data_IF_335146838363
#
_entry.id   IF_335146838363
#
_cell.length_a   1.000
_cell.length_b   1.000
_cell.length_c   1.000
_cell.angle_alpha   90.00
_cell.angle_beta   90.00
_cell.angle_gamma   90.00
#
_symmetry.space_group_name_H-M   'P 1'
#
loop_
_entity.id
_entity.type
_entity.pdbx_description
1 polymer ?
#
# COMPACT_ATOMS: atom_id res chain seq x y z
N UNK A 1 12.10 -6.48 28.15
CA UNK A 1 12.52 -6.45 26.76
C UNK A 1 11.78 -6.75 25.68
N UNK A 2 10.87 -6.08 24.97
CA UNK A 2 9.72 -6.42 24.28
C UNK A 2 10.83 -6.56 22.65
N UNK A 3 10.28 -7.63 22.08
CA UNK A 3 10.84 -8.43 20.87
C UNK A 3 10.05 -7.38 19.76
N UNK A 4 11.29 -7.05 19.01
CA UNK A 4 11.50 -5.98 18.06
C UNK A 4 10.37 -6.54 16.98
N UNK A 5 9.79 -5.48 16.35
CA UNK A 5 8.12 -5.63 15.19
C UNK A 5 8.88 -6.01 14.23
N UNK A 6 8.82 -7.18 13.07
CA UNK A 6 9.56 -8.09 12.28
C UNK A 6 8.76 -7.14 10.99
N UNK A 7 7.41 -6.87 10.91
CA UNK A 7 7.18 -6.33 9.23
C UNK A 7 6.23 -5.46 9.45
N UNK A 8 5.63 -4.87 10.63
CA UNK A 8 4.87 -3.49 11.11
C UNK A 8 5.45 -2.87 11.72
N UNK A 9 6.79 -2.02 11.02
CA UNK A 9 7.72 -0.92 12.14
C UNK A 9 6.78 0.14 12.08
N UNK A 10 7.32 0.79 13.15
CA UNK A 10 7.09 2.25 13.03
C UNK A 10 7.51 3.22 11.85
N UNK A 11 6.80 3.53 11.34
CA UNK A 11 7.32 4.80 10.31
C UNK A 11 8.11 5.66 10.91
N UNK A 12 9.35 5.68 11.02
CA UNK A 12 10.10 7.17 11.35
C UNK A 12 11.39 6.90 10.44
N UNK A 13 11.41 7.04 9.30
CA UNK A 13 12.33 7.04 8.30
C UNK A 13 13.78 7.72 7.76
N UNK A 14 13.28 9.21 9.27
CA UNK A 14 14.30 9.78 8.92
C UNK A 14 15.16 10.05 10.51
N UNK A 15 14.35 9.76 11.62
CA UNK A 15 14.03 10.44 12.83
C UNK A 15 14.38 12.07 12.96
N UNK A 16 14.11 12.70 11.85
CA UNK A 16 14.05 13.77 11.70
C UNK A 16 13.08 14.94 12.00
N UNK A 17 13.19 15.71 12.89
CA UNK A 17 12.66 16.63 13.42
C UNK A 17 11.29 17.58 12.92
N UNK A 18 11.71 17.48 11.77
CA UNK A 18 10.86 17.80 10.78
C UNK A 18 10.16 16.93 9.84
N UNK A 19 9.69 15.83 10.45
CA UNK A 19 8.68 15.28 9.88
C UNK A 19 7.07 15.77 10.63
N UNK A 20 6.71 16.48 10.09
CA UNK A 20 5.28 16.81 10.40
C UNK A 20 3.97 15.35 10.44
N UNK A 21 4.37 14.55 10.26
CA UNK A 21 3.81 13.40 10.38
C UNK A 21 2.85 12.72 11.04
N UNK A 22 2.08 12.66 11.49
CA UNK A 22 1.23 11.54 12.65
C UNK A 22 2.01 10.18 12.73
N UNK A 23 2.11 9.96 13.75
CA UNK A 23 2.86 8.49 14.24
C UNK A 23 2.22 7.19 13.55
N UNK A 24 2.54 6.61 12.77
CA UNK A 24 1.77 5.42 12.09
C UNK A 24 3.12 4.51 11.51
N UNK A 25 2.42 3.02 11.58
CA UNK A 25 3.18 2.24 11.35
C UNK A 25 3.09 1.94 9.88
N UNK A 26 4.60 1.57 9.16
CA UNK A 26 4.26 0.78 7.68
C UNK A 26 4.31 -0.51 7.43
N UNK A 27 3.77 -1.02 6.61
CA UNK A 27 3.81 -2.10 5.89
C UNK A 27 3.80 -2.41 4.60
N UNK A 28 4.71 -3.39 3.94
CA UNK A 28 4.98 -3.56 2.60
C UNK A 28 4.84 -4.79 2.29
N UNK A 29 3.64 -5.21 2.02
CA UNK A 29 3.62 -6.85 1.37
C UNK A 29 4.69 -7.25 0.55
N UNK A 30 5.19 -6.33 -0.61
CA UNK A 30 5.80 -6.44 -1.31
C UNK A 30 7.39 -5.99 -1.46
N UNK A 31 8.50 -6.53 -2.00
CA UNK A 31 9.65 -5.55 -1.84
C UNK A 31 9.68 -5.56 -3.39
N UNK A 32 9.88 -4.29 -3.82
CA UNK A 32 10.20 -3.71 -5.47
C UNK A 32 8.84 -3.40 -6.32
N UNK A 33 8.43 -3.23 -7.37
CA UNK A 33 7.17 -2.56 -7.81
C UNK A 33 7.29 -3.00 -9.21
N UNK A 34 6.16 -4.12 -9.67
CA UNK A 34 5.85 -3.98 -11.32
C UNK A 34 5.45 -3.07 -12.14
N UNK A 35 5.05 -2.02 -11.44
CA UNK A 35 4.30 -0.66 -12.20
C UNK A 35 5.80 0.21 -12.96
N UNK A 36 7.08 0.09 -12.67
CA UNK A 36 8.00 0.22 -13.63
C UNK A 36 8.04 1.55 -14.14
N UNK A 37 7.37 2.71 -13.08
CA UNK A 37 7.35 4.02 -13.24
C UNK A 37 9.02 4.61 -13.68
N UNK A 38 9.58 5.28 -14.66
CA UNK A 38 10.75 5.90 -15.15
C UNK A 38 11.49 7.04 -13.62
N UNK A 39 10.31 7.53 -13.11
CA UNK A 39 10.51 8.15 -11.99
C UNK A 39 10.67 7.78 -10.49
N UNK A 40 10.57 6.44 -10.46
CA UNK A 40 10.57 5.64 -9.16
C UNK A 40 11.43 5.69 -8.53
N UNK A 41 11.59 6.64 -6.94
CA UNK A 41 12.55 6.97 -6.16
C UNK A 41 13.36 5.74 -5.21
N UNK A 42 11.85 4.48 -5.74
CA UNK A 42 12.66 3.53 -4.65
C UNK A 42 14.50 2.69 -5.52
N UNK A 43 14.32 3.55 -6.94
CA UNK A 43 15.80 2.61 -7.32
C UNK A 43 17.13 2.84 -7.10
N UNK A 44 16.73 3.69 -5.84
CA UNK A 44 17.95 3.99 -5.52
C UNK A 44 18.15 3.76 -4.46
N UNK A 45 17.74 2.93 -3.98
CA UNK A 45 18.06 1.96 -2.61
C UNK A 45 17.23 0.38 -2.13
N UNK A 46 16.33 0.00 -3.41
CA UNK A 46 15.83 -0.96 -3.46
C UNK A 46 16.27 -2.03 -5.03
N UNK A 47 17.69 -2.69 -4.73
CA UNK A 47 18.28 -3.61 -5.50
C UNK A 47 16.72 -4.25 -6.50
N UNK A 48 17.27 -4.29 -7.88
CA UNK A 48 16.48 -4.96 -8.60
C UNK A 48 14.82 -4.29 -8.49
N UNK A 49 14.70 -3.12 -8.75
CA UNK A 49 13.90 -2.25 -8.00
C UNK A 49 12.58 -3.01 -8.49
N UNK A 50 12.58 -3.17 -9.89
CA UNK A 50 11.26 -3.25 -10.75
C UNK A 50 11.10 -5.21 -10.77
N UNK A 51 11.63 -6.05 -10.19
CA UNK A 51 11.14 -7.48 -9.68
C UNK A 51 10.42 -7.12 -8.30
N UNK A 52 9.46 -7.30 -8.43
CA UNK A 52 8.61 -7.35 -7.31
C UNK A 52 8.37 -8.59 -7.12
N UNK A 53 8.80 -8.54 -5.39
CA UNK A 53 8.62 -10.18 -4.97
C UNK A 53 8.02 -10.07 -3.78
N UNK A 54 6.96 -10.86 -3.81
CA UNK A 54 6.00 -11.16 -2.36
C UNK A 54 7.05 -11.31 -1.27
N UNK A 55 7.13 -10.80 0.07
CA UNK A 55 7.46 -11.15 1.75
C UNK A 55 7.35 -12.70 1.97
N UNK A 56 8.45 -13.73 2.10
CA UNK A 56 8.50 -14.69 2.87
C UNK A 56 7.72 -14.94 4.52
N UNK A 57 6.56 -15.27 4.42
CA UNK A 57 6.22 -15.26 5.64
C UNK A 57 5.49 -14.09 6.39
N UNK A 58 5.08 -13.94 5.07
CA UNK A 58 4.64 -12.35 5.47
C UNK A 58 3.35 -12.23 7.21
N UNK A 59 2.02 -13.42 6.72
CA UNK A 59 1.05 -12.96 7.44
C UNK A 59 1.23 -13.47 8.70
N UNK A 60 2.09 -14.46 9.09
CA UNK A 60 2.82 -15.13 10.10
C UNK A 60 3.24 -14.44 11.07
N UNK A 61 4.23 -13.25 10.51
CA UNK A 61 4.86 -12.20 10.78
C UNK A 61 4.32 -11.46 11.26
N UNK A 62 3.06 -10.80 10.47
CA UNK A 62 2.38 -9.48 10.56
C UNK A 62 1.57 -9.86 12.09
N UNK A 63 0.94 -11.25 11.43
CA UNK A 63 -0.27 -11.62 12.86
C UNK A 63 0.16 -11.80 14.53
N UNK A 64 1.74 -11.71 14.57
CA UNK A 64 2.70 -11.48 16.07
C UNK A 64 2.68 -9.94 15.89
N UNK A 65 3.29 -9.34 15.20
CA UNK A 65 3.41 -7.58 15.38
C UNK A 65 1.62 -7.16 15.68
N UNK A 66 1.24 -7.40 15.09
CA UNK A 66 -0.31 -7.34 15.33
C UNK A 66 -1.40 -7.34 16.60
N UNK A 67 -0.56 -8.39 17.42
CA UNK A 67 -1.27 -8.64 18.75
C UNK A 67 -0.64 -7.93 19.88
N UNK A 68 0.60 -7.17 19.27
CA UNK A 68 1.54 -5.81 20.08
C UNK A 68 1.58 -4.88 19.56
N UNK A 69 0.55 -4.27 18.29
CA UNK A 69 0.29 -3.10 17.52
C UNK A 69 -0.09 -2.03 18.94
N UNK A 70 0.33 -0.73 18.39
CA UNK A 70 -0.70 0.19 19.08
C UNK A 70 -1.62 0.37 18.28
N UNK A 71 -3.05 0.35 18.74
CA UNK A 71 -4.23 0.60 17.71
C UNK A 71 -4.60 1.96 17.66
N UNK A 72 -4.22 2.68 18.37
CA UNK A 72 -4.34 4.43 18.29
C UNK A 72 -3.66 4.62 16.70
N UNK A 73 -2.55 4.20 16.33
CA UNK A 73 -1.67 4.14 15.35
C UNK A 73 -2.28 3.53 14.42
N UNK A 74 -2.29 4.07 12.81
CA UNK A 74 -2.98 3.86 11.68
C UNK A 74 -1.60 3.19 11.12
N UNK A 75 -1.98 2.03 9.72
CA UNK A 75 -1.24 1.34 9.14
C UNK A 75 -1.28 2.02 7.92
N UNK A 76 -0.28 2.72 7.49
CA UNK A 76 0.52 3.09 6.51
C UNK A 76 1.16 1.78 5.27
N UNK A 77 -0.07 1.92 4.30
CA UNK A 77 0.29 0.03 2.98
C UNK A 77 1.82 0.73 2.16
N UNK A 78 2.44 0.04 1.76
CA UNK A 78 3.73 0.11 1.26
C UNK A 78 3.77 1.10 0.66
N UNK A 79 5.22 2.23 1.62
CA UNK A 79 5.80 3.09 1.16
C UNK A 79 6.74 3.02 0.77
N UNK A 80 7.25 1.51 -0.21
CA UNK A 80 8.49 1.39 -0.71
C UNK A 80 8.34 0.38 -1.90
N UNK A 81 7.11 -0.04 -2.50
CA UNK A 81 6.66 -0.63 -3.40
C UNK A 81 4.94 -0.40 -3.53
N UNK A 82 4.08 -1.03 -4.25
CA UNK A 82 2.94 -0.75 -4.45
C UNK A 82 2.07 -2.22 -3.56
N UNK A 83 0.82 -1.84 -3.16
CA UNK A 83 -0.02 -2.75 -2.33
C UNK A 83 -0.48 -3.95 -3.33
N UNK A 84 -0.47 -3.41 -4.81
CA UNK A 84 -1.37 -4.00 -5.61
C UNK A 84 -0.53 -4.04 -7.13
N UNK A 85 0.89 -4.61 -6.87
CA UNK A 85 0.96 -5.15 -8.26
C UNK A 85 0.38 -6.36 -9.09
N UNK A 86 0.79 -6.39 -10.20
CA UNK A 86 0.13 -7.18 -11.15
C UNK A 86 0.20 -8.77 -10.45
N UNK A 87 0.94 -9.24 -9.85
CA UNK A 87 1.17 -10.27 -9.19
C UNK A 87 0.15 -10.61 -7.95
N UNK A 88 -0.39 -9.43 -7.36
CA UNK A 88 -1.59 -9.32 -6.23
C UNK A 88 -2.91 -9.90 -6.68
N UNK A 89 -3.39 -10.30 -8.02
CA UNK A 89 -4.75 -10.80 -8.99
C UNK A 89 -4.18 -12.31 -8.50
N UNK A 90 -3.08 -12.82 -8.28
CA UNK A 90 -3.43 -14.20 -7.88
C UNK A 90 -2.72 -14.70 -6.59
N UNK A 91 -2.01 -13.67 -5.71
CA UNK A 91 -1.38 -14.10 -4.68
C UNK A 91 -2.31 -13.80 -3.43
N UNK A 92 -2.69 -12.63 -3.62
CA UNK A 92 -3.72 -12.07 -2.26
C UNK A 92 -3.52 -11.98 -1.58
N UNK A 93 -2.20 -11.47 -1.24
CA UNK A 93 -1.00 -11.01 -0.26
C UNK A 93 -1.53 -9.95 0.67
N UNK A 94 -1.82 -8.88 -0.28
CA UNK A 94 -2.36 -7.69 0.36
C UNK A 94 -3.86 -7.59 0.99
N UNK A 95 -4.57 -8.38 0.14
CA UNK A 95 -5.71 -9.03 0.69
C UNK A 95 -5.50 -9.22 2.24
N UNK A 96 -5.28 -10.53 1.84
CA UNK A 96 -4.77 -11.47 3.45
C UNK A 96 -4.36 -10.28 4.75
N UNK A 97 -3.19 -9.58 4.16
CA UNK A 97 -2.82 -8.54 5.28
C UNK A 97 -4.22 -7.66 5.30
N UNK A 98 -4.81 -7.13 4.96
CA UNK A 98 -6.05 -6.18 5.09
C UNK A 98 -6.98 -7.07 6.10
N UNK A 99 -7.28 -8.22 5.46
CA UNK A 99 -8.01 -8.84 6.52
C UNK A 99 -8.12 -8.82 7.65
N UNK A 100 -6.35 -9.64 8.39
CA UNK A 100 -5.79 -9.47 9.54
C UNK A 100 -5.65 -8.12 10.00
N UNK A 101 -5.82 -6.86 9.45
CA UNK A 101 -5.76 -5.80 10.15
C UNK A 101 -6.64 -5.65 10.68
N UNK A 102 -8.03 -5.49 9.54
CA UNK A 102 -9.38 -5.71 9.69
C UNK A 102 -9.97 -6.56 11.29
N UNK A 103 -9.64 -7.95 11.26
CA UNK A 103 -9.75 -8.23 12.79
C UNK A 103 -9.34 -7.67 13.59
N UNK A 104 -8.30 -6.41 13.60
CA UNK A 104 -7.72 -5.66 14.91
C UNK A 104 -8.49 -4.43 14.52
N UNK A 105 -9.51 -4.04 13.77
CA UNK A 105 -10.39 -2.93 14.02
C UNK A 105 -9.19 -1.66 13.25
N UNK A 106 -7.85 -1.89 13.00
CA UNK A 106 -7.04 -1.15 13.01
C UNK A 106 -6.78 -0.37 11.70
N UNK A 107 -6.73 1.44 11.77
CA UNK A 107 -6.96 2.14 10.81
C UNK A 107 -5.55 1.62 9.42
N UNK A 108 -5.83 2.39 8.28
CA UNK A 108 -5.14 1.52 7.15
C UNK A 108 -5.07 2.93 5.96
N UNK A 109 -4.06 3.24 5.51
CA UNK A 109 -3.64 4.04 4.68
C UNK A 109 -3.22 3.51 3.75
N UNK A 110 -3.47 3.35 2.49
CA UNK A 110 -3.18 3.09 1.46
C UNK A 110 -3.12 3.86 -0.33
N UNK A 111 -1.54 3.70 -0.63
CA UNK A 111 -1.91 4.50 -1.36
C UNK A 111 -0.64 4.06 -2.61
N UNK A 112 -1.71 4.01 -4.05
CA UNK A 112 -1.48 2.87 -5.22
C UNK A 112 -1.61 3.58 -6.13
N UNK A 113 -1.28 2.76 -7.54
CA UNK A 113 -1.69 3.16 -8.70
C UNK A 113 -2.62 1.91 -9.16
N UNK A 114 -2.90 1.27 -8.78
CA UNK A 114 -3.49 0.05 -9.54
C UNK A 114 -5.36 0.39 -8.90
N UNK A 115 -5.79 -0.10 -10.27
CA UNK A 115 -7.36 -0.45 -9.77
C UNK A 115 -8.01 -1.65 -9.28
N UNK A 116 -6.74 -2.55 -9.00
CA UNK A 116 -6.94 -3.84 -8.48
C UNK A 116 -7.64 -3.22 -6.91
N UNK A 117 -7.17 -2.75 -6.35
CA UNK A 117 -7.61 -2.12 -4.83
C UNK A 117 -9.47 -2.43 -4.86
N UNK A 118 -10.45 -1.99 -5.54
CA UNK A 118 -11.47 -1.86 -5.65
C UNK A 118 -11.90 -3.39 -5.05
N UNK A 119 -11.45 -4.40 -5.65
CA UNK A 119 -11.69 -5.72 -5.31
C UNK A 119 -11.61 -6.28 -3.44
N UNK A 120 -10.85 -5.09 -2.95
CA UNK A 120 -10.74 -5.40 -1.60
C UNK A 120 -11.59 -3.98 -0.84
N UNK A 121 -12.91 -3.64 -1.53
CA UNK A 121 -13.62 -2.67 -1.24
C UNK A 121 -14.63 -3.21 0.21
N UNK A 122 -14.67 -4.41 -0.05
CA UNK A 122 -15.39 -4.73 1.07
C UNK A 122 -14.83 -4.95 2.42
N UNK A 123 -13.53 -4.90 2.51
CA UNK A 123 -13.31 -4.94 4.10
C UNK A 123 -12.19 -4.41 4.10
N UNK A 124 -12.53 -3.29 3.19
CA UNK A 124 -11.58 -1.33 3.44
C UNK A 124 -12.79 -0.70 4.23
N UNK A 125 -13.73 -0.87 3.45
CA UNK A 125 -15.10 -0.59 4.27
C UNK A 125 -16.03 -1.22 5.71
N UNK A 126 -15.27 -2.12 6.22
CA UNK A 126 -14.86 -2.68 7.45
C UNK A 126 -14.26 -2.12 8.20
N UNK A 127 -13.49 -1.11 8.10
CA UNK A 127 -12.64 -0.37 9.04
C UNK A 127 -12.28 0.92 8.67
N UNK A 128 -11.84 1.73 9.26
CA UNK A 128 -11.88 3.33 9.33
C UNK A 128 -10.28 3.04 7.98
N UNK A 129 -10.82 3.43 6.85
CA UNK A 129 -9.76 3.31 5.61
C UNK A 129 -9.66 4.54 4.86
N UNK A 130 -8.44 4.95 4.25
CA UNK A 130 -8.53 5.98 3.39
C UNK A 130 -7.17 5.31 1.60
N UNK A 131 -7.83 5.51 0.82
CA UNK A 131 -7.03 5.19 -0.75
C UNK A 131 -6.76 6.22 -1.38
N UNK A 132 -5.40 6.43 -1.58
CA UNK A 132 -4.90 7.46 -2.53
C UNK A 132 -4.33 6.93 -3.35
N UNK A 133 -4.37 7.45 -4.53
CA UNK A 133 -4.18 7.31 -5.85
C UNK A 133 -3.36 8.17 -6.29
N UNK A 134 -1.92 7.52 -7.09
CA UNK A 134 -1.15 8.65 -8.02
C UNK A 134 -1.63 8.47 -9.00
N UNK A 135 -2.08 10.12 -10.03
CA UNK A 135 -2.73 9.97 -10.83
C UNK A 135 -1.34 11.11 -11.55
N UNK A 136 -0.72 10.90 -12.27
CA UNK A 136 0.88 12.22 -12.36
C UNK A 136 -0.10 12.17 -13.57
N UNK A 137 -0.49 12.27 -14.90
CA UNK A 137 -1.11 13.34 -15.72
C UNK A 137 -2.64 12.29 -15.91
N UNK A 138 -3.23 12.83 -17.25
CA UNK A 138 -4.43 12.07 -17.71
C UNK A 138 -4.39 11.92 -18.98
N UNK A 139 -3.10 12.37 -19.91
CA UNK A 139 -2.31 11.59 -20.85
C UNK A 139 -2.58 10.36 -20.99
N UNK A 140 -3.12 9.40 -21.64
CA UNK A 140 -2.96 8.36 -21.95
C UNK A 140 -1.72 7.40 -22.41
N UNK A 141 -1.22 8.46 -23.24
CA UNK A 141 0.39 8.00 -23.86
C UNK A 141 1.24 8.93 -23.07
N UNK A 142 1.29 9.82 -22.67
CA UNK A 142 2.61 10.09 -21.62
C UNK A 142 2.46 9.46 -20.26
N UNK A 143 1.29 8.82 -20.03
CA UNK A 143 1.03 7.70 -18.83
C UNK A 143 1.67 6.85 -19.32
N UNK A 144 1.91 5.95 -20.29
CA UNK A 144 2.06 4.83 -20.81
C UNK A 144 3.51 4.87 -20.80
N UNK A 145 4.17 5.93 -21.40
CA UNK A 145 5.71 6.28 -21.09
C UNK A 145 6.29 6.48 -19.76
N UNK A 146 5.57 7.14 -18.87
CA UNK A 146 5.91 6.88 -17.16
C UNK A 146 5.98 5.78 -16.50
N UNK A 147 4.72 5.33 -16.60
CA UNK A 147 4.31 4.55 -16.04
C UNK A 147 4.14 2.81 -16.44
N UNK A 148 4.72 2.09 -17.54
CA UNK A 148 4.57 1.17 -18.36
C UNK A 148 3.53 -0.08 -17.86
N UNK A 149 4.38 -0.14 -16.57
CA UNK A 149 3.43 -1.60 -15.93
C UNK A 149 2.27 -0.96 -14.85
N UNK A 150 1.87 0.25 -14.78
CA UNK A 150 0.73 0.48 -14.05
C UNK A 150 -0.52 1.12 -15.25
N UNK A 151 -1.69 0.85 -14.43
CA UNK A 151 -3.26 0.94 -15.26
C UNK A 151 -3.25 2.63 -15.64
N UNK A 152 -3.79 2.61 -17.02
CA UNK A 152 -4.40 4.29 -17.52
C UNK A 152 -4.73 4.66 -16.24
N UNK A 153 -4.74 6.07 -16.74
CA UNK A 153 -5.00 7.25 -15.70
C UNK A 153 -6.47 6.98 -15.50
N UNK A 154 -7.47 6.43 -16.48
CA UNK A 154 -8.84 6.32 -16.27
C UNK A 154 -9.12 5.26 -15.80
N UNK A 155 -8.44 4.00 -15.54
CA UNK A 155 -8.89 3.05 -15.06
C UNK A 155 -8.44 3.06 -13.00
N UNK A 156 -7.80 3.97 -13.06
CA UNK A 156 -7.72 4.67 -12.19
C UNK A 156 -8.61 5.50 -11.48
N UNK A 157 -9.01 6.62 -12.17
CA UNK A 157 -10.15 7.52 -11.88
C UNK A 157 -11.42 6.48 -11.37
N UNK A 158 -11.74 5.50 -12.86
CA UNK A 158 -12.72 4.37 -12.30
C UNK A 158 -12.57 3.55 -10.93
N UNK A 159 -11.89 3.51 -10.66
CA UNK A 159 -11.29 2.99 -9.19
C UNK A 159 -11.84 3.81 -7.76
N UNK A 160 -11.28 4.67 -7.90
CA UNK A 160 -11.98 6.05 -7.24
C UNK A 160 -12.67 6.48 -7.40
N UNK A 161 -13.75 6.43 -8.30
CA UNK A 161 -15.29 6.44 -8.22
C UNK A 161 -16.08 5.13 -7.45
N UNK A 162 -15.29 3.89 -7.60
CA UNK A 162 -16.41 2.67 -7.30
C UNK A 162 -16.06 2.68 -5.51
N UNK A 163 -14.89 3.06 -5.26
CA UNK A 163 -14.44 3.20 -3.92
C UNK A 163 -15.11 4.61 -3.23
N UNK A 164 -15.09 5.70 -3.43
CA UNK A 164 -16.30 6.66 -3.25
C UNK A 164 -17.51 5.84 -3.09
N UNK A 165 -18.28 5.75 -4.06
CA UNK A 165 -19.77 4.85 -4.19
C UNK A 165 -19.95 3.82 -3.05
N UNK A 166 -18.48 3.24 -2.54
CA UNK A 166 -18.31 2.13 -1.73
C UNK A 166 -18.31 2.69 -0.32
N UNK A 167 -18.52 3.94 -0.16
CA UNK A 167 -18.08 4.70 0.97
C UNK A 167 -16.63 4.98 1.45
N UNK A 168 -15.69 4.55 0.81
CA UNK A 168 -14.40 4.66 1.18
C UNK A 168 -13.77 5.91 0.85
N UNK A 169 -13.54 6.73 1.77
CA UNK A 169 -12.46 7.65 1.43
C UNK A 169 -11.59 7.80 0.73
N UNK A 170 -11.72 8.24 -0.86
CA UNK A 170 -10.03 8.54 -1.68
C UNK A 170 -9.90 9.86 -1.45
N UNK A 171 -8.21 9.88 -2.05
CA UNK A 171 -7.45 11.31 -1.98
C UNK A 171 -6.49 10.81 -3.57
N UNK A 172 -6.22 11.99 -3.77
CA UNK A 172 -5.13 12.12 -4.93
C UNK A 172 -3.59 12.58 -4.35
#
# INVERSE_FOLDING_TARGET
MGRKMEVLRRFDPWGDPLCTCPPKYGLNPYTGCSHRCVYCYITSYIPRAFECRPKVDLLRRLERDLARADDRMFISMSNSSDPYPPQERKLMLTRRCLEAIARRGMAVQIITKSDLVVRDAGVLASIPSVVSFTVTTLDRDLAARLEPGAPPPSRRLDAMRRLSEAGIPVTL
#
